data_IF_411060413914
#
_entry.id   IF_411060413914
#
_cell.length_a   1.000
_cell.length_b   1.000
_cell.length_c   1.000
_cell.angle_alpha   90.00
_cell.angle_beta   90.00
_cell.angle_gamma   90.00
#
_symmetry.space_group_name_H-M   'P 1'
#
loop_
_entity.id
_entity.type
_entity.pdbx_description
1 polymer ?
#
# COMPACT_ATOMS: atom_id res chain seq x y z
N UNK A 1 32.31 25.32 40.67
CA UNK A 1 30.93 24.63 41.19
C UNK A 1 30.57 24.28 40.17
N UNK A 2 30.23 23.79 39.53
CA UNK A 2 29.03 22.98 38.45
C UNK A 2 27.81 23.28 38.87
N UNK A 3 27.14 24.14 37.86
CA UNK A 3 25.95 24.36 37.88
C UNK A 3 25.17 23.17 37.88
N UNK A 4 24.50 22.80 38.37
CA UNK A 4 23.74 21.58 38.10
C UNK A 4 22.00 22.19 37.77
N UNK A 5 22.31 21.82 36.57
CA UNK A 5 20.59 22.14 35.78
C UNK A 5 19.25 21.36 36.26
N UNK A 6 18.74 22.34 36.56
CA UNK A 6 17.09 21.78 37.05
C UNK A 6 16.13 20.94 36.12
N UNK A 7 15.68 19.88 36.39
CA UNK A 7 14.70 19.46 35.03
C UNK A 7 13.92 20.15 35.28
N UNK A 8 13.16 20.58 34.20
CA UNK A 8 11.66 21.59 34.45
C UNK A 8 11.26 20.00 34.34
N UNK A 9 9.84 20.37 35.25
CA UNK A 9 9.47 19.10 35.26
C UNK A 9 8.02 19.68 34.25
N UNK A 10 7.56 19.48 33.30
CA UNK A 10 6.92 19.29 32.23
C UNK A 10 5.27 18.95 32.27
N UNK A 11 4.37 19.58 32.36
CA UNK A 11 3.38 18.90 32.67
C UNK A 11 2.41 19.23 31.36
N UNK A 12 2.13 17.81 30.73
CA UNK A 12 1.62 18.20 29.59
C UNK A 12 -0.08 18.31 29.87
N UNK A 13 -0.81 18.81 29.12
CA UNK A 13 -2.30 19.65 29.11
C UNK A 13 -2.67 19.42 28.62
N UNK A 14 -2.36 18.76 27.30
CA UNK A 14 -2.57 18.36 26.11
C UNK A 14 -3.08 16.94 25.96
N UNK A 15 -3.03 16.48 26.63
CA UNK A 15 -2.79 14.78 27.07
C UNK A 15 -4.09 13.75 26.02
N UNK A 16 -5.01 14.74 26.37
CA UNK A 16 -6.21 14.08 25.28
C UNK A 16 -6.29 13.99 23.65
N UNK A 17 -5.90 15.09 23.66
CA UNK A 17 -5.44 15.68 22.04
C UNK A 17 -4.06 14.74 21.40
N UNK A 18 -3.49 14.64 22.44
CA UNK A 18 -1.72 13.90 22.10
C UNK A 18 -2.42 12.62 21.80
N UNK A 19 -3.22 11.77 22.36
CA UNK A 19 -3.80 10.50 22.43
C UNK A 19 -4.62 10.46 21.28
N UNK A 20 -5.72 11.09 20.73
CA UNK A 20 -6.67 11.22 19.82
C UNK A 20 -5.48 11.45 18.44
N UNK A 21 -4.35 11.85 18.50
CA UNK A 21 -3.89 12.27 16.94
C UNK A 21 -2.74 10.78 17.00
N UNK A 22 -2.72 10.15 18.08
CA UNK A 22 -1.59 9.10 18.10
C UNK A 22 -2.59 7.82 17.52
N UNK A 23 -3.92 7.71 18.45
CA UNK A 23 -5.05 7.00 17.60
C UNK A 23 -5.33 7.29 15.72
N UNK A 24 -5.61 8.42 15.65
CA UNK A 24 -5.74 8.57 13.70
C UNK A 24 -4.13 8.35 13.40
N UNK A 25 -3.09 7.90 13.78
CA UNK A 25 -2.05 7.80 13.16
C UNK A 25 -2.17 6.26 12.91
N UNK A 26 -2.60 5.65 13.52
CA UNK A 26 -2.90 3.94 13.62
C UNK A 26 -4.39 3.80 13.03
N UNK A 27 -5.07 4.64 12.20
CA UNK A 27 -6.38 4.66 11.57
C UNK A 27 -5.75 4.50 9.95
N UNK A 28 -6.11 3.51 9.54
CA UNK A 28 -5.82 2.63 8.54
C UNK A 28 -8.02 3.50 7.13
N UNK A 29 -6.86 4.42 6.24
CA UNK A 29 -8.11 4.54 5.07
C UNK A 29 -7.79 4.01 3.53
N UNK A 30 -8.38 3.66 2.96
CA UNK A 30 -8.05 3.02 1.82
C UNK A 30 -8.68 3.90 0.67
N UNK A 31 -8.25 4.73 -0.28
CA UNK A 31 -8.53 5.08 -1.47
C UNK A 31 -8.23 4.58 -3.00
N UNK A 32 -9.00 3.96 -3.37
CA UNK A 32 -8.72 2.58 -4.68
C UNK A 32 -9.33 3.76 -5.76
N UNK A 33 -8.33 4.28 -6.88
CA UNK A 33 -9.14 4.97 -7.72
C UNK A 33 -9.80 3.77 -9.00
N UNK A 34 -10.95 4.45 -9.06
CA UNK A 34 -12.23 4.02 -9.95
C UNK A 34 -11.73 3.26 -11.33
N UNK A 35 -10.86 3.74 -11.76
CA UNK A 35 -10.02 3.09 -12.90
C UNK A 35 -9.48 1.88 -12.65
N UNK A 36 -8.53 1.72 -11.99
CA UNK A 36 -8.22 0.52 -11.30
C UNK A 36 -9.59 -0.53 -11.23
N UNK A 37 -10.54 -0.42 -10.05
CA UNK A 37 -11.79 -1.29 -9.96
C UNK A 37 -12.55 -1.67 -11.34
N UNK A 38 -12.72 -0.62 -12.40
CA UNK A 38 -13.35 -0.77 -13.50
C UNK A 38 -12.35 -1.91 -14.72
N UNK A 39 -11.13 -1.50 -14.52
CA UNK A 39 -9.71 -1.94 -15.39
C UNK A 39 -9.18 -2.94 -14.97
N UNK A 40 -9.98 -3.51 -13.34
CA UNK A 40 -9.73 -4.90 -12.75
C UNK A 40 -9.51 -6.00 -13.55
N UNK A 41 -10.83 -6.92 -14.35
CA UNK A 41 -10.62 -8.03 -14.79
C UNK A 41 -10.58 -7.80 -16.45
N UNK A 42 -10.21 -8.41 -17.13
CA UNK A 42 -10.35 -8.08 -18.76
C UNK A 42 -11.51 -8.83 -19.40
N UNK A 43 -12.16 -7.93 -20.40
CA UNK A 43 -13.56 -8.36 -20.73
C UNK A 43 -13.41 -8.74 -21.62
N UNK A 44 -11.85 -8.06 -22.45
CA UNK A 44 -11.52 -8.83 -23.72
C UNK A 44 -10.87 -9.90 -24.26
N UNK A 45 -11.08 -11.09 -24.34
CA UNK A 45 -10.63 -12.70 -24.37
C UNK A 45 -9.80 -12.24 -26.16
N UNK A 46 -9.00 -12.84 -26.18
CA UNK A 46 -7.88 -12.76 -27.26
C UNK A 46 -8.35 -13.81 -28.21
N UNK A 47 -9.15 -15.05 -28.21
CA UNK A 47 -10.31 -15.94 -28.60
C UNK A 47 -8.24 -16.77 -29.07
N UNK A 48 -7.71 -16.17 -28.89
CA UNK A 48 -6.27 -17.51 -29.25
C UNK A 48 -6.11 -18.68 -28.33
N UNK A 49 -5.34 -19.65 -28.90
CA UNK A 49 -5.32 -21.08 -28.40
C UNK A 49 -4.92 -20.58 -26.95
N UNK A 50 -5.34 -20.74 -25.89
CA UNK A 50 -4.39 -20.53 -24.58
C UNK A 50 -5.61 -20.20 -24.09
N UNK A 51 -5.27 -19.83 -22.15
CA UNK A 51 -6.05 -19.30 -21.14
C UNK A 51 -6.01 -17.86 -21.52
N UNK A 52 -6.90 -16.99 -22.00
CA UNK A 52 -7.01 -15.67 -22.02
C UNK A 52 -6.67 -14.73 -20.54
N UNK A 53 -6.08 -13.92 -20.34
CA UNK A 53 -5.73 -13.53 -18.75
C UNK A 53 -7.10 -12.85 -18.52
N UNK A 54 -7.37 -13.56 -17.14
CA UNK A 54 -9.09 -12.47 -16.21
C UNK A 54 -8.61 -11.43 -15.93
N UNK A 55 -6.84 -10.77 -15.13
CA UNK A 55 -7.05 -9.80 -14.56
C UNK A 55 -6.07 -9.38 -15.72
N UNK A 56 -6.03 -7.96 -14.96
CA UNK A 56 -5.47 -6.88 -15.96
C UNK A 56 -4.12 -6.60 -15.30
N UNK A 57 -3.16 -5.59 -16.12
CA UNK A 57 -1.63 -5.72 -15.68
C UNK A 57 -2.22 -4.54 -14.69
N UNK A 58 -3.15 -3.41 -14.47
CA UNK A 58 -3.17 -2.52 -13.50
C UNK A 58 -3.72 -4.08 -11.97
N UNK A 59 -4.74 -4.45 -12.12
CA UNK A 59 -4.86 -5.37 -11.00
C UNK A 59 -3.33 -6.11 -10.49
N UNK A 60 -2.32 -6.78 -11.51
CA UNK A 60 -1.32 -7.55 -10.90
C UNK A 60 -0.52 -5.98 -10.71
N UNK A 61 -0.39 -4.80 -11.17
CA UNK A 61 0.33 -3.58 -10.34
C UNK A 61 -0.02 -3.23 -8.84
N UNK A 62 -1.21 -3.23 -8.83
CA UNK A 62 -2.25 -2.63 -7.12
C UNK A 62 -1.83 -4.13 -5.79
N UNK A 63 -2.00 -5.08 -6.64
CA UNK A 63 -1.51 -6.35 -5.83
C UNK A 63 -0.46 -6.24 -5.25
N UNK A 64 0.58 -6.23 -6.50
CA UNK A 64 2.17 -5.94 -5.70
C UNK A 64 2.34 -5.11 -5.32
N UNK A 65 1.87 -3.90 -5.29
CA UNK A 65 2.12 -2.03 -4.66
C UNK A 65 1.50 -2.53 -3.48
N UNK A 66 0.59 -3.07 -3.09
CA UNK A 66 -0.32 -2.99 -1.91
C UNK A 66 0.99 -4.15 -0.70
N UNK A 67 1.20 -5.23 -1.24
CA UNK A 67 1.88 -5.95 -0.56
C UNK A 67 3.06 -5.51 -0.12
N UNK A 68 4.01 -4.88 -1.26
CA UNK A 68 5.20 -3.62 -0.76
C UNK A 68 4.92 -2.99 0.27
N UNK A 69 3.84 -2.23 0.06
CA UNK A 69 3.81 -0.73 1.03
C UNK A 69 2.91 -1.70 2.54
N UNK A 70 2.65 -2.55 2.50
CA UNK A 70 1.78 -3.07 3.56
C UNK A 70 2.81 -4.02 4.36
N UNK A 71 3.84 -3.85 3.75
CA UNK A 71 4.98 -5.35 3.49
C UNK A 71 4.69 -6.96 4.09
N UNK A 72 3.37 -7.46 3.40
CA UNK A 72 2.76 -8.43 3.44
C UNK A 72 3.39 -9.31 2.13
N UNK A 73 3.74 -10.78 2.73
CA UNK A 73 3.43 -11.69 1.93
C UNK A 73 2.15 -12.38 0.85
N UNK A 74 2.76 -12.91 -0.99
CA UNK A 74 1.87 -13.06 -1.13
C UNK A 74 0.17 -13.82 -1.11
N UNK A 75 0.39 -14.60 -0.48
CA UNK A 75 -0.96 -14.88 0.61
C UNK A 75 -1.75 -14.10 1.42
N UNK A 76 -0.64 -13.06 1.82
CA UNK A 76 -1.25 -12.37 3.41
C UNK A 76 -1.89 -11.09 2.08
N UNK A 77 -1.35 -10.61 1.11
CA UNK A 77 -1.69 -9.55 0.29
C UNK A 77 -2.94 -9.89 -0.18
N UNK A 78 -3.40 -11.22 -1.09
CA UNK A 78 -4.94 -11.91 -1.65
C UNK A 78 -5.40 -11.57 -0.69
N UNK A 79 -5.26 -12.09 0.54
CA UNK A 79 -6.87 -12.21 2.01
C UNK A 79 -6.89 -10.51 2.47
N UNK A 80 -5.83 -9.61 2.51
CA UNK A 80 -5.87 -8.45 2.96
C UNK A 80 -6.79 -7.95 1.98
N UNK A 81 -6.29 -8.25 0.38
CA UNK A 81 -7.19 -6.95 -0.87
C UNK A 81 -8.69 -7.75 -1.04
N UNK A 82 -9.00 -8.59 -0.71
CA UNK A 82 -10.40 -9.24 -0.50
C UNK A 82 -11.10 -8.63 0.96
N UNK A 83 -10.35 -8.34 2.26
CA UNK A 83 -11.01 -7.90 2.87
C UNK A 83 -11.15 -6.35 2.70
N UNK A 84 -10.23 -5.59 1.84
CA UNK A 84 -10.35 -4.57 1.79
C UNK A 84 -11.85 -4.48 0.71
N UNK A 85 -11.59 -4.80 -0.49
CA UNK A 85 -12.87 -5.31 -1.36
C UNK A 85 -14.08 -4.90 -0.94
N UNK A 86 -14.26 -6.24 0.47
CA UNK A 86 -15.50 -6.03 1.28
C UNK A 86 -15.78 -5.49 2.05
N UNK A 87 -14.94 -4.05 2.48
CA UNK A 87 -14.98 -3.33 3.42
C UNK A 87 -16.00 -2.30 2.60
N UNK A 88 -15.00 -2.36 1.18
CA UNK A 88 -15.99 -1.41 0.34
C UNK A 88 -16.98 -1.30 -0.52
N UNK A 89 -17.22 -2.51 -0.38
CA UNK A 89 -18.30 -3.35 -1.29
C UNK A 89 -18.13 -3.51 -2.70
N UNK A 90 -17.29 -3.82 -3.07
CA UNK A 90 -16.96 -4.20 -4.19
C UNK A 90 -16.82 -5.79 -4.56
N UNK A 91 -17.94 -5.66 -5.34
CA UNK A 91 -18.31 -7.38 -6.08
C UNK A 91 -17.01 -7.94 -7.00
N UNK A 92 -15.62 -7.43 -7.05
CA UNK A 92 -14.49 -7.80 -7.70
C UNK A 92 -14.13 -9.31 -7.09
N UNK A 93 -13.34 -10.26 -8.29
CA UNK A 93 -12.82 -11.28 -7.77
C UNK A 93 -10.95 -10.26 -7.29
N UNK A 94 -10.28 -11.33 -6.49
CA UNK A 94 -8.63 -11.10 -6.11
C UNK A 94 -8.39 -12.00 -6.76
N UNK A 95 -6.90 -11.51 -7.38
CA UNK A 95 -5.77 -12.26 -8.23
C UNK A 95 -5.43 -13.78 -6.62
N UNK A 96 -4.94 -15.00 -7.03
CA UNK A 96 -3.82 -15.64 -6.36
C UNK A 96 -2.92 -15.04 -6.12
N UNK A 97 -1.71 -15.34 -5.32
CA UNK A 97 -0.69 -15.13 -5.07
C UNK A 97 0.46 -15.27 -6.55
N UNK A 98 0.31 -16.98 -6.98
CA UNK A 98 0.83 -17.55 -7.98
C UNK A 98 0.33 -16.54 -9.19
N UNK A 99 -0.90 -15.86 -9.54
CA UNK A 99 -1.12 -15.44 -10.79
C UNK A 99 -0.72 -14.15 -10.90
N UNK A 100 -0.34 -13.20 -9.52
CA UNK A 100 0.34 -12.16 -9.66
C UNK A 100 2.23 -12.28 -9.54
N UNK A 101 2.37 -13.55 -9.11
CA UNK A 101 4.15 -13.76 -9.49
C UNK A 101 4.32 -13.70 -10.53
N UNK A 102 3.81 -15.03 -11.47
CA UNK A 102 3.65 -14.93 -12.57
C UNK A 102 3.61 -14.06 -13.45
N UNK A 103 3.27 -13.42 -13.17
CA UNK A 103 2.81 -12.14 -14.34
C UNK A 103 3.47 -10.86 -13.70
N UNK A 104 4.07 -10.65 -12.80
CA UNK A 104 5.16 -9.43 -12.10
C UNK A 104 6.35 -9.31 -12.92
N UNK A 105 7.16 -10.47 -13.33
CA UNK A 105 8.13 -10.97 -13.87
C UNK A 105 7.81 -9.91 -15.59
N UNK A 106 7.13 -10.01 -15.51
CA UNK A 106 6.50 -10.07 -17.62
C UNK A 106 6.01 -8.45 -17.72
N UNK A 107 5.57 -7.63 -16.24
CA UNK A 107 5.11 -6.41 -16.45
C UNK A 107 5.96 -5.09 -16.22
N UNK A 108 5.80 -4.59 -17.46
CA UNK A 108 6.52 -3.34 -17.16
C UNK A 108 6.02 -2.38 -16.38
N UNK A 109 6.63 -1.68 -15.21
CA UNK A 109 6.13 -0.79 -14.11
C UNK A 109 6.98 0.56 -14.52
N UNK A 110 6.73 1.49 -14.72
CA UNK A 110 7.10 2.75 -15.00
C UNK A 110 7.16 3.55 -13.66
N UNK A 111 8.19 3.36 -12.75
CA UNK A 111 8.11 3.94 -11.51
C UNK A 111 8.46 5.49 -11.71
N UNK A 112 7.58 6.66 -11.33
CA UNK A 112 7.98 7.86 -11.18
C UNK A 112 9.12 7.79 -10.64
N UNK A 113 10.31 8.52 -11.14
CA UNK A 113 11.40 8.56 -10.49
C UNK A 113 11.40 9.93 -9.85
N UNK A 114 11.11 10.43 -9.04
CA UNK A 114 10.99 11.71 -8.65
C UNK A 114 12.47 12.70 -8.72
N UNK A 115 12.74 13.15 -9.36
CA UNK A 115 14.04 13.96 -9.58
C UNK A 115 14.28 14.42 -8.33
N UNK A 116 15.14 14.35 -7.67
CA UNK A 116 15.89 14.87 -5.68
C UNK A 116 16.26 16.13 -6.56
N UNK A 117 15.25 17.12 -6.29
CA UNK A 117 15.39 19.06 -5.59
C UNK A 117 16.04 19.51 -4.76
N UNK A 118 17.48 18.56 -4.44
CA UNK A 118 18.48 19.02 -3.73
C UNK A 118 19.07 17.75 -3.16
N UNK A 119 20.25 18.26 -2.06
CA UNK A 119 20.80 17.19 -1.20
C UNK A 119 20.12 16.61 -0.14
N UNK A 120 20.15 14.66 -0.39
CA UNK A 120 19.09 14.34 0.92
C UNK A 120 20.36 14.34 2.22
N UNK A 121 19.51 14.72 3.35
CA UNK A 121 20.64 15.08 4.50
C UNK A 121 20.04 13.71 5.37
N UNK A 122 20.38 12.31 5.59
CA UNK A 122 20.20 10.82 6.51
C UNK A 122 20.65 11.01 7.58
N UNK A 123 19.85 11.28 8.38
CA UNK A 123 20.08 11.09 10.07
C UNK A 123 20.41 9.61 10.15
N UNK A 124 21.42 8.72 10.53
CA UNK A 124 21.34 7.26 11.33
C UNK A 124 21.35 7.29 12.80
N UNK A 125 20.04 7.12 13.41
CA UNK A 125 20.60 7.23 14.97
C UNK A 125 21.35 5.26 14.75
N UNK A 126 21.90 5.17 15.71
CA UNK A 126 22.66 3.79 15.90
C UNK A 126 22.13 3.00 17.30
#
# INVERSE_FOLDING_TARGET
>A
MATEATKTQYRIRNWRAYDAALKQRGRLTFWIDEAVLKGWVNLDKTGERGASRTYSNIATATMSTMGSVMHLRGRQTAGFMTSVFQLMDVALPVPDHSTVSRRLGKLSILLPVAEGTGSRHVVKEA
#
